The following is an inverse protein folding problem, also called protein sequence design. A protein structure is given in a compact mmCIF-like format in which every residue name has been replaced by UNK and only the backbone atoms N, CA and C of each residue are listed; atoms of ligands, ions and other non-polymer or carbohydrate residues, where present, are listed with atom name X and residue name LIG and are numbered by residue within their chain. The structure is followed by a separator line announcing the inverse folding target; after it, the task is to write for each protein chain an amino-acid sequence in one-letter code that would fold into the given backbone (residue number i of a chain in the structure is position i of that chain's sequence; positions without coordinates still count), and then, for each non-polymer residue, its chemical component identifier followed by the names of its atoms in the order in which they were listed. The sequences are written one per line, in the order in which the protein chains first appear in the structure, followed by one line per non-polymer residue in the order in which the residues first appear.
data_IF_773942323988
#
_entry.id   IF_773942323988
#
_cell.length_a   1.000
_cell.length_b   1.000
_cell.length_c   1.000
_cell.angle_alpha   90.00
_cell.angle_beta   90.00
_cell.angle_gamma   90.00
#
_symmetry.space_group_name_H-M   'P 1'
#
loop_
_entity.id
_entity.type
_entity.pdbx_description
1 polymer ?
#
# COMPACT_ATOMS: atom_id res chain seq x y z
N UNK A 1 24.15 75.65 -10.25
CA UNK A 1 24.73 73.96 -11.48
C UNK A 1 25.64 73.00 -10.51
N UNK A 2 24.57 72.12 -9.73
CA UNK A 2 25.27 71.26 -9.43
C UNK A 2 24.30 69.79 -9.64
N UNK A 3 24.40 68.98 -10.49
CA UNK A 3 24.01 67.63 -10.96
C UNK A 3 24.20 66.96 -9.45
N UNK A 4 22.88 66.32 -9.14
CA UNK A 4 22.80 65.27 -8.20
C UNK A 4 22.78 63.78 -8.97
N UNK A 5 23.86 63.22 -8.93
CA UNK A 5 23.64 61.54 -9.95
C UNK A 5 23.32 60.40 -8.46
N UNK A 6 22.31 60.14 -8.60
CA UNK A 6 22.17 59.32 -7.37
C UNK A 6 21.91 58.08 -8.12
N UNK A 7 22.95 57.14 -8.10
CA UNK A 7 23.27 55.63 -8.44
C UNK A 7 22.18 54.74 -7.90
N UNK A 8 21.49 54.61 -8.32
CA UNK A 8 20.68 53.40 -7.38
C UNK A 8 21.19 51.76 -8.23
N UNK A 9 21.55 50.75 -6.93
CA UNK A 9 21.91 49.66 -7.48
C UNK A 9 21.14 49.19 -6.88
N UNK A 10 20.46 48.39 -7.67
CA UNK A 10 19.15 47.39 -7.74
C UNK A 10 20.01 46.03 -7.28
N UNK A 11 20.23 45.45 -6.68
CA UNK A 11 20.66 44.40 -6.19
C UNK A 11 19.25 43.19 -5.98
N UNK A 12 18.64 42.72 -7.48
CA UNK A 12 18.44 41.87 -7.76
C UNK A 12 18.52 40.56 -6.84
N UNK A 13 18.06 40.51 -5.65
CA UNK A 13 18.14 39.03 -5.26
C UNK A 13 16.94 37.81 -5.56
N UNK A 14 17.85 37.57 -6.44
CA UNK A 14 17.74 36.36 -7.11
C UNK A 14 17.34 35.03 -6.02
N UNK A 15 16.13 35.07 -5.65
CA UNK A 15 15.61 34.20 -4.60
C UNK A 15 15.95 32.70 -5.71
N UNK A 16 17.09 31.39 -5.12
CA UNK A 16 17.44 30.27 -5.55
C UNK A 16 15.97 29.68 -5.98
N UNK A 17 15.81 29.81 -6.88
CA UNK A 17 14.84 28.79 -7.75
C UNK A 17 14.82 27.72 -7.47
N UNK A 18 14.21 26.88 -6.45
CA UNK A 18 14.28 25.71 -5.78
C UNK A 18 14.10 25.01 -7.30
N UNK A 19 14.92 24.21 -7.67
CA UNK A 19 15.01 24.01 -8.99
C UNK A 19 13.75 22.43 -9.01
N UNK A 20 12.70 22.74 -9.46
CA UNK A 20 11.48 22.27 -9.18
C UNK A 20 11.66 20.94 -10.36
N UNK A 21 11.10 19.57 -9.53
CA UNK A 21 11.09 18.22 -11.09
C UNK A 21 10.27 18.81 -12.18
N UNK A 22 10.80 18.78 -13.52
CA UNK A 22 9.78 19.03 -14.44
C UNK A 22 8.96 17.87 -14.22
N UNK A 23 7.45 18.76 -15.41
CA UNK A 23 6.18 17.62 -15.26
C UNK A 23 6.77 16.35 -15.93
N UNK A 24 6.02 15.16 -15.61
CA UNK A 24 5.96 14.16 -16.74
C UNK A 24 5.85 14.42 -17.71
N UNK A 25 6.91 13.67 -18.48
CA UNK A 25 7.11 13.89 -19.81
C UNK A 25 5.45 13.22 -20.60
N UNK A 26 5.28 13.93 -21.74
CA UNK A 26 4.20 13.16 -22.56
C UNK A 26 4.36 12.02 -22.84
N UNK A 27 5.60 11.47 -23.03
CA UNK A 27 5.72 9.51 -22.97
C UNK A 27 5.45 9.01 -21.97
N UNK A 28 6.27 9.40 -21.05
CA UNK A 28 5.41 8.84 -19.65
C UNK A 28 4.15 8.82 -19.42
N UNK A 29 3.23 10.15 -19.95
CA UNK A 29 2.08 10.17 -19.55
C UNK A 29 1.42 8.83 -20.50
N UNK A 30 1.82 9.27 -22.05
CA UNK A 30 1.59 7.70 -23.19
C UNK A 30 1.37 6.51 -22.27
N UNK A 31 2.85 5.88 -21.84
CA UNK A 31 3.44 4.90 -21.51
C UNK A 31 2.34 4.41 -20.71
N UNK A 32 2.05 5.13 -19.10
CA UNK A 32 0.92 4.98 -18.15
C UNK A 32 -0.33 4.47 -19.23
N UNK A 33 -0.78 5.22 -19.88
CA UNK A 33 -2.43 5.23 -20.68
C UNK A 33 -2.36 3.56 -21.49
N UNK A 34 -1.12 3.50 -22.14
CA UNK A 34 -1.10 2.09 -22.58
C UNK A 34 -1.07 0.88 -21.63
N UNK A 35 -0.46 1.17 -20.14
CA UNK A 35 -0.55 0.28 -19.54
C UNK A 35 -1.90 -0.21 -18.67
N UNK A 36 -2.22 1.18 -18.20
CA UNK A 36 -3.52 1.54 -17.84
C UNK A 36 -4.98 0.71 -18.61
N UNK A 37 -5.05 0.82 -19.51
CA UNK A 37 -5.75 0.41 -20.95
C UNK A 37 -5.86 -1.08 -20.91
N UNK A 38 -4.29 -1.57 -20.70
CA UNK A 38 -4.24 -2.99 -20.99
C UNK A 38 -4.37 -3.90 -19.56
N UNK A 39 -4.41 -3.49 -18.53
CA UNK A 39 -4.36 -3.82 -17.07
C UNK A 39 -5.38 -4.50 -17.07
N UNK A 40 -5.65 -5.67 -16.06
CA UNK A 40 -6.56 -6.16 -15.34
C UNK A 40 -6.93 -5.53 -14.16
N UNK A 41 -5.91 -5.05 -13.71
CA UNK A 41 -5.92 -4.51 -12.45
C UNK A 41 -5.74 -2.62 -12.38
N UNK A 42 -6.14 -2.07 -13.26
CA UNK A 42 -6.02 -0.26 -13.69
C UNK A 42 -6.16 0.24 -12.43
N UNK A 43 -7.18 0.32 -11.38
CA UNK A 43 -6.91 0.39 -10.22
C UNK A 43 -5.51 0.75 -9.57
N UNK A 44 -5.15 -0.68 -9.14
CA UNK A 44 -4.14 -0.42 -8.69
C UNK A 44 -2.68 -0.04 -9.54
N UNK A 45 -2.73 -0.24 -10.84
CA UNK A 45 -1.52 0.63 -11.67
C UNK A 45 -2.01 2.08 -11.42
N UNK A 46 -2.96 2.72 -11.46
CA UNK A 46 -3.46 4.20 -10.88
C UNK A 46 -2.65 4.37 -9.65
N UNK A 47 -2.87 4.25 -8.53
CA UNK A 47 -2.37 4.24 -7.16
C UNK A 47 -0.90 3.56 -7.20
N UNK A 48 -0.28 2.96 -7.57
CA UNK A 48 1.37 2.80 -7.68
C UNK A 48 1.62 3.68 -8.79
N UNK A 49 0.96 4.33 -9.75
CA UNK A 49 1.64 5.63 -10.74
C UNK A 49 1.32 6.63 -9.80
N UNK A 50 0.30 6.91 -8.60
CA UNK A 50 0.06 8.08 -7.88
C UNK A 50 1.37 8.17 -6.91
N UNK A 51 1.79 7.18 -6.29
CA UNK A 51 2.78 6.75 -5.10
C UNK A 51 4.03 7.27 -5.81
N UNK A 52 4.55 7.05 -7.20
CA UNK A 52 5.27 6.71 -8.03
C UNK A 52 5.91 8.18 -8.00
N UNK A 53 5.30 8.90 -8.64
CA UNK A 53 5.02 10.72 -9.20
C UNK A 53 4.90 11.31 -8.00
N UNK A 54 4.40 11.06 -6.63
CA UNK A 54 5.21 11.23 -5.36
C UNK A 54 6.56 10.89 -5.13
N UNK A 55 6.97 10.13 -4.91
CA UNK A 55 8.28 9.72 -4.91
C UNK A 55 9.19 10.49 -5.67
N UNK A 56 8.62 10.81 -7.17
CA UNK A 56 9.90 11.67 -7.96
C UNK A 56 9.57 13.14 -7.87
N UNK A 57 8.79 13.74 -6.83
CA UNK A 57 9.07 14.98 -6.64
C UNK A 57 9.25 15.42 -5.61
N UNK A 58 10.30 14.49 -4.98
CA UNK A 58 10.84 14.60 -3.60
C UNK A 58 12.18 15.29 -3.43
N UNK A 59 12.60 15.40 -4.66
CA UNK A 59 14.57 15.69 -4.79
C UNK A 59 15.81 15.91 -4.20
N UNK A 60 15.25 15.04 -2.79
CA UNK A 60 16.71 14.38 -1.87
C UNK A 60 16.90 13.45 -2.10
N UNK A 61 15.93 12.19 -1.81
CA UNK A 61 16.26 10.93 -2.05
C UNK A 61 15.52 10.54 -3.38
N UNK A 62 14.38 11.19 -3.92
CA UNK A 62 13.72 10.49 -5.45
C UNK A 62 14.72 10.22 -6.45
N UNK A 63 14.07 9.43 -7.47
CA UNK A 63 14.55 9.17 -8.56
C UNK A 63 14.44 10.41 -9.56
N UNK A 64 13.91 11.68 -9.40
CA UNK A 64 13.62 13.03 -10.21
C UNK A 64 13.17 12.34 -11.45
N UNK A 65 13.45 13.36 -12.62
CA UNK A 65 13.13 12.74 -14.06
C UNK A 65 14.29 11.98 -14.29
N UNK A 66 15.11 11.72 -14.05
CA UNK A 66 16.17 10.63 -14.31
C UNK A 66 15.17 9.30 -14.00
N UNK A 67 14.44 8.86 -13.21
CA UNK A 67 13.62 7.60 -13.14
C UNK A 67 12.49 7.43 -14.23
N UNK A 68 12.62 8.63 -14.99
CA UNK A 68 11.35 8.66 -16.11
C UNK A 68 11.39 7.54 -16.94
N UNK A 69 12.90 6.90 -17.63
CA UNK A 69 13.18 5.99 -18.37
C UNK A 69 12.76 4.66 -18.22
N UNK A 70 13.19 4.61 -17.10
CA UNK A 70 12.77 3.26 -16.17
C UNK A 70 11.18 3.16 -16.16
N UNK A 71 10.83 4.22 -15.56
CA UNK A 71 9.35 3.73 -15.16
C UNK A 71 8.78 3.64 -16.66
N UNK A 72 9.03 4.43 -17.98
CA UNK A 72 8.28 4.05 -19.11
C UNK A 72 8.67 2.62 -19.62
N UNK A 73 9.89 2.30 -19.67
CA UNK A 73 10.10 0.64 -20.08
C UNK A 73 9.47 -0.14 -19.08
N UNK A 74 9.22 -0.49 -17.42
CA UNK A 74 8.23 -0.89 -16.90
C UNK A 74 7.37 -0.92 -17.67
N UNK A 75 6.60 -0.10 -17.49
CA UNK A 75 5.01 0.60 -18.24
C UNK A 75 4.92 0.12 -19.39
N UNK A 76 5.52 -0.20 -20.58
CA UNK A 76 5.51 -0.76 -22.09
C UNK A 76 5.77 -1.96 -21.53
N UNK A 77 6.61 -2.81 -20.51
CA UNK A 77 6.36 -4.13 -20.53
C UNK A 77 5.68 -5.06 -19.88
N UNK A 78 5.10 -3.93 -18.96
CA UNK A 78 3.58 -4.62 -18.26
C UNK A 78 2.46 -4.43 -18.86
N UNK A 79 2.39 -3.35 -20.00
CA UNK A 79 1.26 -3.16 -21.05
C UNK A 79 1.16 -4.22 -21.97
N UNK A 80 2.58 -4.62 -22.66
CA UNK A 80 2.94 -6.07 -23.32
C UNK A 80 2.80 -7.38 -23.01
N UNK A 81 2.95 -7.63 -22.04
CA UNK A 81 2.93 -8.47 -20.76
C UNK A 81 0.60 -8.79 -20.61
N UNK A 82 0.51 -8.02 -20.23
CA UNK A 82 -0.94 -7.72 -19.75
C UNK A 82 -2.03 -7.79 -20.83
N UNK A 83 -1.31 -6.85 -22.45
CA UNK A 83 -2.25 -7.31 -23.56
C UNK A 83 -1.95 -9.34 -23.71
N UNK A 84 -0.77 -10.32 -23.89
CA UNK A 84 -0.18 -10.89 -24.49
C UNK A 84 -0.89 -12.32 -23.17
N UNK A 85 -1.35 -11.84 -22.41
CA UNK A 85 -2.16 -12.81 -21.40
C UNK A 85 -3.85 -12.57 -21.57
N UNK A 86 -4.38 -11.26 -21.85
CA UNK A 86 -5.88 -11.41 -22.92
C UNK A 86 -6.01 -12.37 -23.56
N UNK A 87 -5.42 -12.69 -24.30
CA UNK A 87 -5.50 -13.89 -26.02
C UNK A 87 -4.78 -15.41 -25.45
N UNK A 88 -5.12 -15.26 -24.38
CA UNK A 88 -4.33 -16.90 -23.55
C UNK A 88 -5.79 -17.47 -23.47
N UNK A 89 -5.99 -18.71 -24.02
CA UNK A 89 -6.77 -19.39 -23.86
C UNK A 89 -5.97 -20.98 -23.16
N UNK A 90 -6.99 -21.39 -22.49
CA UNK A 90 -6.15 -22.67 -21.67
C UNK A 90 -7.18 -23.76 -22.05
N UNK A 91 -6.74 -24.86 -22.65
CA UNK A 91 -7.29 -25.57 -23.53
C UNK A 91 -8.26 -26.42 -22.59
N UNK A 92 -7.64 -26.92 -21.22
CA UNK A 92 -8.40 -27.40 -19.98
C UNK A 92 -7.76 -27.15 -18.30
N UNK A 93 -8.54 -27.07 -17.68
CA UNK A 93 -8.36 -26.57 -16.11
C UNK A 93 -7.59 -27.98 -15.48
N UNK A 94 -7.47 -28.98 -15.88
CA UNK A 94 -6.53 -30.07 -15.95
C UNK A 94 -5.05 -29.84 -15.99
N UNK A 95 -4.88 -28.69 -16.22
CA UNK A 95 -3.05 -28.36 -15.87
C UNK A 95 -2.88 -27.61 -15.06
N UNK A 96 -3.90 -27.19 -14.31
CA UNK A 96 -3.83 -26.26 -13.00
C UNK A 96 -2.67 -26.40 -12.17
N UNK A 97 -1.46 -27.59 -12.46
CA UNK A 97 -0.51 -27.91 -11.61
C UNK A 97 0.62 -27.15 -12.74
N UNK A 98 0.56 -26.57 -14.46
CA UNK A 98 1.47 -26.14 -14.73
C UNK A 98 1.19 -24.25 -14.95
N UNK A 99 2.08 -23.15 -15.18
CA UNK A 99 1.91 -22.07 -15.01
C UNK A 99 0.60 -21.96 -16.23
N UNK A 100 -0.52 -21.39 -16.04
CA UNK A 100 -1.52 -21.24 -17.17
C UNK A 100 -1.16 -19.39 -17.15
N UNK A 101 -0.73 -18.78 -18.37
CA UNK A 101 -0.65 -17.76 -19.31
C UNK A 101 -0.03 -16.58 -18.16
N UNK A 102 1.05 -17.33 -17.85
CA UNK A 102 2.31 -16.96 -17.02
C UNK A 102 3.06 -15.98 -18.22
N UNK A 103 3.63 -14.27 -17.52
CA UNK A 103 4.75 -13.73 -17.69
C UNK A 103 6.05 -13.94 -16.99
N UNK A 104 5.82 -14.88 -16.14
CA UNK A 104 6.86 -15.12 -15.19
C UNK A 104 7.85 -15.89 -15.55
N UNK A 105 9.24 -15.58 -15.79
CA UNK A 105 10.56 -16.75 -16.22
C UNK A 105 10.40 -17.36 -15.25
N UNK A 106 10.64 -18.86 -15.33
CA UNK A 106 11.25 -20.04 -14.53
C UNK A 106 9.82 -20.23 -13.60
N UNK A 107 8.37 -19.81 -14.22
CA UNK A 107 7.55 -19.51 -13.67
C UNK A 107 7.02 -21.21 -13.00
N UNK A 108 6.43 -21.46 -12.15
CA UNK A 108 5.63 -22.60 -11.19
C UNK A 108 4.68 -22.50 -10.27
N UNK A 109 3.99 -23.19 -10.45
CA UNK A 109 2.28 -23.16 -9.97
C UNK A 109 2.65 -23.58 -8.71
N UNK A 110 2.44 -23.03 -7.78
CA UNK A 110 2.33 -23.26 -6.12
C UNK A 110 1.62 -24.25 -5.63
N UNK A 111 -0.13 -23.64 -6.53
CA UNK A 111 -1.63 -23.77 -5.34
C UNK A 111 -2.33 -23.66 -6.83
N UNK A 112 -3.52 -24.17 -6.76
CA UNK A 112 -4.63 -23.45 -7.97
C UNK A 112 -6.03 -24.60 -7.47
N UNK A 113 -6.88 -23.88 -7.85
CA UNK A 113 -8.03 -24.11 -7.37
C UNK A 113 -9.41 -23.91 -8.16
N UNK A 114 -10.04 -23.75 -7.72
CA UNK A 114 -11.49 -22.59 -8.26
C UNK A 114 -12.27 -22.63 -6.64
N UNK A 115 -12.87 -21.12 -7.04
CA UNK A 115 -13.89 -21.05 -6.25
C UNK A 115 -15.37 -21.63 -6.96
N UNK A 116 -16.90 -21.57 -5.86
CA UNK A 116 -17.81 -22.01 -6.58
C UNK A 116 -19.40 -20.75 -6.21
N UNK A 117 -19.40 -19.91 -7.23
CA UNK A 117 -20.24 -18.84 -6.38
C UNK A 117 -21.93 -19.85 -5.93
N UNK A 118 -22.19 -19.22 -5.25
CA UNK A 118 -24.20 -20.02 -4.94
C UNK A 118 -24.88 -20.59 -6.29
N UNK A 119 -24.89 -19.85 -7.33
CA UNK A 119 -25.55 -20.51 -8.64
C UNK A 119 -25.12 -21.48 -9.21
N UNK A 120 -23.73 -22.12 -8.26
CA UNK A 120 -22.68 -23.25 -9.57
C UNK A 120 -22.00 -22.42 -10.78
N UNK A 121 -21.28 -21.76 -10.47
CA UNK A 121 -20.40 -20.92 -11.55
C UNK A 121 -18.98 -20.97 -11.31
N UNK A 122 -18.29 -21.47 -11.81
CA UNK A 122 -16.55 -21.93 -11.51
C UNK A 122 -15.76 -20.39 -11.46
N UNK A 123 -14.79 -19.74 -10.64
CA UNK A 123 -13.87 -19.43 -11.14
C UNK A 123 -12.69 -20.13 -10.90
N UNK A 124 -11.50 -20.45 -11.65
CA UNK A 124 -10.21 -21.10 -11.66
C UNK A 124 -9.31 -20.12 -11.17
N UNK A 125 -8.47 -20.69 -10.40
CA UNK A 125 -7.51 -19.75 -9.64
C UNK A 125 -6.16 -20.60 -10.29
N UNK A 126 -4.72 -20.07 -9.67
CA UNK A 126 -3.56 -20.38 -9.91
C UNK A 126 -2.67 -19.41 -9.04
N UNK A 127 -2.08 -19.79 -8.27
CA UNK A 127 -0.75 -19.12 -7.79
C UNK A 127 0.55 -19.24 -8.19
N UNK A 128 1.48 -18.29 -8.62
CA UNK A 128 2.65 -18.77 -9.55
C UNK A 128 3.47 -17.95 -8.65
N UNK A 129 4.90 -18.92 -8.64
CA UNK A 129 5.98 -18.44 -8.51
C UNK A 129 6.99 -18.38 -9.21
N UNK A 130 7.73 -17.28 -9.28
CA UNK A 130 8.85 -17.27 -10.37
C UNK A 130 10.03 -15.63 -10.37
N UNK A 131 9.89 -15.00 -11.48
CA UNK A 131 10.61 -13.95 -11.52
C UNK A 131 10.47 -12.91 -13.04
N UNK A 132 10.69 -11.64 -12.57
CA UNK A 132 10.22 -10.82 -14.12
C UNK A 132 11.31 -9.89 -13.66
N UNK A 133 11.83 -9.58 -14.77
CA UNK A 133 12.91 -8.59 -15.11
C UNK A 133 12.73 -6.95 -14.32
N UNK A 134 11.60 -6.69 -14.04
CA UNK A 134 11.35 -5.48 -13.36
C UNK A 134 11.32 -5.60 -11.93
N UNK A 135 10.81 -6.69 -11.49
CA UNK A 135 10.83 -6.80 -9.94
C UNK A 135 11.46 -7.98 -9.19
N UNK A 136 12.14 -9.07 -9.84
CA UNK A 136 13.14 -9.98 -9.55
C UNK A 136 12.19 -11.20 -9.08
N UNK A 137 12.28 -11.48 -7.97
CA UNK A 137 11.65 -13.06 -7.43
C UNK A 137 10.07 -12.45 -7.13
N UNK A 138 9.00 -12.44 -7.59
CA UNK A 138 7.51 -12.61 -7.53
C UNK A 138 6.62 -13.60 -7.50
N UNK A 139 5.33 -13.22 -6.70
CA UNK A 139 4.44 -14.41 -6.63
C UNK A 139 3.46 -13.95 -8.38
N UNK A 140 2.35 -14.40 -8.46
CA UNK A 140 1.82 -14.26 -9.45
C UNK A 140 0.40 -14.91 -8.94
N UNK A 141 -1.01 -14.04 -9.26
CA UNK A 141 -1.72 -15.06 -9.10
C UNK A 141 -2.50 -14.55 -10.28
N UNK A 142 -3.50 -15.73 -11.08
CA UNK A 142 -4.43 -15.62 -11.86
C UNK A 142 -5.80 -15.97 -11.59
N UNK A 143 -6.84 -15.13 -11.95
CA UNK A 143 -7.98 -15.76 -11.68
C UNK A 143 -8.63 -15.98 -13.26
N UNK A 144 -9.60 -17.29 -13.62
CA UNK A 144 -9.85 -17.59 -14.85
C UNK A 144 -11.09 -18.09 -14.43
N UNK A 145 -11.71 -17.78 -15.90
CA UNK A 145 -13.25 -18.17 -16.52
C UNK A 145 -13.62 -18.97 -17.43
N UNK A 146 -14.43 -20.03 -17.37
CA UNK A 146 -14.68 -20.62 -18.65
C UNK A 146 -15.89 -21.96 -17.79
N UNK A 147 -16.40 -22.95 -19.00
CA UNK A 147 -16.77 -24.54 -18.72
C UNK A 147 -16.27 -25.33 -18.15
N UNK A 148 -16.62 -25.89 -17.02
CA UNK A 148 -16.27 -27.08 -16.37
C UNK A 148 -15.25 -27.74 -17.11
N UNK A 149 -15.39 -28.49 -18.01
CA UNK A 149 -14.17 -29.26 -19.07
C UNK A 149 -14.29 -28.14 -20.18
N UNK A 150 -14.34 -27.10 -20.47
CA UNK A 150 -14.01 -26.17 -21.90
C UNK A 150 -12.72 -25.29 -21.56
N UNK A 151 -12.73 -24.45 -21.97
CA UNK A 151 -11.59 -23.87 -22.43
C UNK A 151 -11.39 -22.47 -21.08
N UNK A 152 -10.45 -22.50 -20.41
CA UNK A 152 -11.02 -21.04 -19.52
C UNK A 152 -9.95 -19.85 -20.04
N UNK A 153 -10.27 -18.89 -20.05
CA UNK A 153 -9.67 -17.53 -19.93
C UNK A 153 -9.37 -16.60 -19.32
N UNK A 154 -7.93 -16.15 -19.49
CA UNK A 154 -7.75 -15.51 -17.68
C UNK A 154 -9.30 -14.09 -17.76
N UNK A 155 -9.30 -13.69 -17.04
CA UNK A 155 -9.85 -12.77 -16.60
C UNK A 155 -9.30 -11.47 -15.65
N UNK A 156 -8.48 -12.09 -14.84
CA UNK A 156 -7.66 -11.03 -13.82
C UNK A 156 -6.37 -11.50 -13.45
N UNK A 157 -5.53 -10.76 -13.50
CA UNK A 157 -4.34 -11.38 -12.94
C UNK A 157 -3.13 -9.80 -12.13
N UNK A 158 -2.24 -10.50 -11.69
CA UNK A 158 -1.19 -9.64 -11.00
C UNK A 158 0.15 -10.33 -10.87
N UNK A 159 1.32 -9.68 -10.76
CA UNK A 159 2.60 -10.07 -10.54
C UNK A 159 3.25 -9.25 -9.90
N UNK A 160 2.84 -8.21 -8.86
CA UNK A 160 3.44 -7.39 -8.48
C UNK A 160 3.71 -7.52 -6.85
N UNK A 161 3.53 -8.23 -6.27
CA UNK A 161 3.40 -9.13 -4.81
C UNK A 161 4.45 -9.82 -4.53
N UNK A 162 5.25 -9.88 -3.78
CA UNK A 162 6.30 -10.92 -3.44
C UNK A 162 5.44 -12.26 -3.28
N UNK A 163 4.64 -12.14 -2.98
CA UNK A 163 3.55 -13.69 -2.37
C UNK A 163 1.94 -13.44 -2.57
N UNK A 164 1.35 -14.32 -3.20
CA UNK A 164 0.02 -13.75 -2.92
C UNK A 164 -1.04 -15.32 -1.96
N UNK A 165 -1.88 -15.47 -1.76
CA UNK A 165 -2.39 -16.48 -1.25
C UNK A 165 -3.88 -16.84 -1.40
N UNK A 166 -4.52 -17.91 -1.56
CA UNK A 166 -5.67 -18.46 -2.22
C UNK A 166 -6.20 -17.35 -1.89
N UNK A 167 -7.71 -17.46 -3.34
CA UNK A 167 -8.65 -16.41 -3.12
C UNK A 167 -9.56 -17.12 -2.07
N UNK A 168 -10.03 -16.03 -1.54
CA UNK A 168 -11.37 -16.59 -0.96
C UNK A 168 -12.64 -16.09 -1.44
N UNK A 169 -13.68 -16.40 -1.14
CA UNK A 169 -15.19 -15.96 -1.80
C UNK A 169 -15.72 -15.11 -0.10
N UNK A 170 -15.85 -13.71 -0.12
CA UNK A 170 -17.01 -13.16 0.31
C UNK A 170 -18.25 -13.01 -0.04
N UNK A 171 -19.12 -12.77 0.31
CA UNK A 171 -20.60 -12.43 0.56
C UNK A 171 -20.49 -10.79 1.36
N UNK A 172 -20.96 -10.03 0.65
CA UNK A 172 -21.48 -8.41 1.52
C UNK A 172 -22.42 -7.95 0.49
N UNK A 173 -23.54 -7.93 1.48
CA UNK A 173 -24.96 -8.01 1.09
C UNK A 173 -25.78 -8.49 0.21
N UNK A 174 -25.46 -9.23 0.06
CA UNK A 174 -25.74 -10.30 -1.16
C UNK A 174 -25.17 -10.33 -2.52
N UNK A 175 -23.92 -9.44 -2.80
CA UNK A 175 -22.74 -9.47 -3.60
C UNK A 175 -21.86 -10.02 -3.46
N UNK A 176 -20.95 -11.11 -4.55
CA UNK A 176 -20.13 -11.18 -4.61
C UNK A 176 -18.58 -10.56 -4.73
N UNK A 177 -17.77 -10.87 -3.88
CA UNK A 177 -16.35 -10.54 -3.88
C UNK A 177 -15.24 -11.69 -3.83
N UNK A 178 -14.52 -11.78 -4.95
CA UNK A 178 -13.13 -12.57 -5.02
C UNK A 178 -12.04 -11.73 -3.99
N UNK A 179 -11.54 -12.07 -2.68
CA UNK A 179 -10.26 -11.33 -2.40
C UNK A 179 -9.08 -12.42 -2.24
N UNK A 180 -7.85 -11.77 -2.85
CA UNK A 180 -6.59 -11.97 -3.70
C UNK A 180 -5.34 -11.44 -2.14
N UNK A 181 -5.56 -12.46 -0.99
CA UNK A 181 -4.63 -11.62 -0.24
C UNK A 181 -3.27 -11.75 -0.98
N UNK A 182 -1.94 -10.37 -0.98
CA UNK A 182 -0.75 -10.73 -1.15
C UNK A 182 0.25 -9.19 -0.41
N UNK A 183 1.40 -9.83 -0.87
CA UNK A 183 2.24 -9.38 0.42
C UNK A 183 3.30 -8.30 -0.85
N UNK A 184 3.81 -7.36 -0.99
CA UNK A 184 5.11 -6.47 -1.77
C UNK A 184 5.93 -7.27 -1.11
N UNK A 185 7.30 -7.34 -2.09
CA UNK A 185 8.67 -7.42 -1.55
C UNK A 185 9.12 -5.84 -0.70
N UNK A 186 10.32 -6.73 0.30
CA UNK A 186 10.50 -5.98 1.32
C UNK A 186 9.83 -5.77 2.93
N UNK A 187 10.63 -5.16 3.96
CA UNK A 187 9.85 -5.19 5.56
C UNK A 187 8.90 -4.70 5.61
N UNK A 188 7.55 -4.82 5.47
CA UNK A 188 6.70 -3.98 5.88
C UNK A 188 5.65 -3.57 4.81
N UNK A 189 5.69 -4.15 3.68
CA UNK A 189 5.62 -3.21 2.26
C UNK A 189 4.16 -4.66 2.46
N UNK A 190 2.92 -4.56 2.94
CA UNK A 190 1.90 -5.11 2.82
C UNK A 190 1.77 -4.43 1.31
N UNK A 191 0.24 -4.68 1.32
CA UNK A 191 -0.77 -3.91 0.20
C UNK A 191 -0.38 -4.78 -1.43
N UNK A 192 -0.31 -5.64 -1.26
CA UNK A 192 -0.46 -6.41 -3.07
C UNK A 192 -1.50 -6.89 -3.27
N UNK A 193 -2.59 -6.73 -2.12
CA UNK A 193 -3.75 -7.43 -1.91
C UNK A 193 -4.83 -7.03 -3.29
N UNK A 194 -5.46 -7.75 -3.95
CA UNK A 194 -6.36 -7.60 -4.51
C UNK A 194 -7.87 -7.77 -4.65
N UNK A 195 -8.81 -7.18 -4.65
CA UNK A 195 -10.39 -7.68 -4.00
C UNK A 195 -11.39 -7.05 -5.51
N UNK A 196 -11.71 -8.06 -5.86
CA UNK A 196 -12.76 -7.99 -6.96
C UNK A 196 -14.40 -8.09 -6.79
N UNK A 197 -15.13 -7.41 -7.82
CA UNK A 197 -16.78 -7.96 -7.40
C UNK A 197 -16.91 -8.93 -8.17
N UNK A 198 -17.46 -10.31 -8.22
CA UNK A 198 -17.65 -11.27 -9.05
C UNK A 198 -18.87 -11.27 -9.33
N UNK A 199 -19.23 -11.02 -10.90
CA UNK A 199 -20.52 -11.19 -11.27
C UNK A 199 -20.39 -12.24 -12.82
N UNK A 200 -20.83 -13.46 -12.33
CA UNK A 200 -20.50 -14.40 -13.32
C UNK A 200 -20.80 -13.91 -14.71
N UNK A 201 -22.38 -14.19 -14.71
CA UNK A 201 -22.70 -13.54 -16.17
C UNK A 201 -22.57 -12.26 -16.67
N UNK A 202 -21.93 -11.93 -16.05
CA UNK A 202 -21.62 -9.98 -16.78
C UNK A 202 -20.31 -9.90 -17.66
N UNK A 203 -20.54 -9.32 -19.10
CA UNK A 203 -19.53 -8.81 -20.04
C UNK A 203 -18.33 -9.01 -19.10
N UNK A 204 -17.75 -8.09 -18.09
CA UNK A 204 -16.75 -8.21 -17.30
C UNK A 204 -16.87 -8.79 -15.86
N UNK A 205 -17.05 -9.87 -15.81
CA UNK A 205 -17.49 -10.92 -15.05
C UNK A 205 -16.56 -10.48 -13.49
N UNK A 206 -15.35 -9.84 -13.67
CA UNK A 206 -14.76 -9.36 -12.40
C UNK A 206 -14.29 -8.05 -12.54
N UNK A 207 -14.85 -6.93 -11.67
CA UNK A 207 -14.43 -5.68 -11.58
C UNK A 207 -13.36 -5.48 -10.15
N UNK A 208 -12.35 -4.73 -10.60
CA UNK A 208 -11.62 -4.13 -9.28
C UNK A 208 -12.33 -3.67 -8.11
N UNK A 209 -12.03 -3.73 -7.37
CA UNK A 209 -12.29 -2.67 -5.98
C UNK A 209 -11.12 -1.89 -5.72
N UNK A 210 -11.04 -0.96 -5.33
CA UNK A 210 -9.88 0.07 -4.96
C UNK A 210 -9.79 -0.08 -3.35
N UNK A 211 -8.82 -0.95 -3.40
CA UNK A 211 -8.51 -0.94 -1.78
C UNK A 211 -7.34 0.05 -1.40
N UNK A 212 -6.68 1.08 -1.75
CA UNK A 212 -5.75 1.71 -1.74
C UNK A 212 -5.92 3.50 -1.49
N UNK A 213 -7.11 3.94 -1.71
CA UNK A 213 -7.65 5.42 -1.92
C UNK A 213 -7.84 5.67 -0.22
N UNK A 214 -7.79 4.74 0.35
CA UNK A 214 -8.50 5.21 1.84
C UNK A 214 -7.01 5.46 2.39
N UNK A 215 -6.07 5.40 2.43
CA UNK A 215 -5.07 6.15 2.65
C UNK A 215 -4.75 7.31 2.78
N UNK A 216 -5.91 7.66 2.10
CA UNK A 216 -5.75 9.66 1.88
C UNK A 216 -6.67 10.18 3.06
N UNK A 217 -7.91 9.64 3.27
CA UNK A 217 -8.31 9.49 4.92
C UNK A 217 -7.69 9.11 6.51
N UNK A 218 -6.25 8.47 6.17
CA UNK A 218 -5.90 7.74 7.35
C UNK A 218 -5.58 9.03 8.34
N UNK A 219 -4.55 9.72 7.53
CA UNK A 219 -4.05 10.83 8.46
C UNK A 219 -5.16 11.38 9.36
N UNK A 220 -6.09 11.41 9.12
CA UNK A 220 -6.93 12.66 10.00
C UNK A 220 -7.83 11.65 10.61
N UNK A 221 -7.59 10.43 10.61
CA UNK A 221 -8.08 9.09 12.28
C UNK A 221 -7.13 9.21 12.88
N UNK A 222 -5.98 9.18 12.54
CA UNK A 222 -4.65 8.71 13.83
C UNK A 222 -4.82 9.80 14.70
N UNK A 223 -4.37 9.39 15.73
CA UNK A 223 -3.40 10.24 17.06
C UNK A 223 -2.65 11.03 16.51
N UNK A 224 -2.57 12.67 17.30
CA UNK A 224 -1.39 13.56 16.40
C UNK A 224 0.12 12.41 16.98
N UNK A 225 0.81 12.39 16.16
CA UNK A 225 2.02 12.14 16.38
C UNK A 225 2.15 10.50 16.19
N UNK A 226 1.30 9.89 15.64
CA UNK A 226 1.22 8.61 14.98
C UNK A 226 0.68 8.21 13.29
N UNK A 227 1.70 7.63 12.95
CA UNK A 227 1.70 7.82 11.05
C UNK A 227 2.29 6.14 10.71
N UNK A 228 1.27 6.43 9.53
CA UNK A 228 1.26 4.87 9.04
C UNK A 228 2.35 4.44 7.59
N UNK A 229 3.43 4.45 7.44
CA UNK A 229 4.76 4.95 6.55
C UNK A 229 4.77 3.36 5.66
N UNK A 230 3.88 2.40 5.86
CA UNK A 230 3.88 1.10 4.87
C UNK A 230 2.29 0.55 4.80
N UNK A 231 2.25 -0.64 3.74
CA UNK A 231 0.94 -1.26 3.47
C UNK A 231 0.52 -1.87 5.06
N UNK A 232 -0.54 -2.23 4.37
CA UNK A 232 -1.33 -3.27 5.53
C UNK A 232 -1.29 -4.64 5.39
N UNK A 233 -1.97 -5.12 6.06
CA UNK A 233 -1.86 -6.94 5.93
C UNK A 233 -3.90 -7.05 6.25
N UNK A 234 -4.50 -6.96 5.06
CA UNK A 234 -5.62 -7.41 4.68
C UNK A 234 -5.84 -8.91 5.25
N UNK A 235 -7.45 -8.33 5.76
CA UNK A 235 -7.63 -9.90 6.19
C UNK A 235 -9.29 -10.05 5.91
N UNK A 236 -9.70 -11.01 5.40
CA UNK A 236 -11.30 -10.55 4.23
C UNK A 236 -11.64 -12.57 4.83
N UNK A 237 -12.61 -11.64 5.65
CA UNK A 237 -13.31 -12.83 6.47
C UNK A 237 -14.88 -12.72 6.14
N UNK A 238 -15.76 -13.99 5.46
CA UNK A 238 -17.08 -13.81 5.10
C UNK A 238 -17.61 -12.55 4.50
N UNK A 239 -17.99 -11.59 5.26
CA UNK A 239 -18.38 -9.98 5.11
C UNK A 239 -17.90 -8.79 5.71
N UNK A 240 -16.78 -9.21 6.44
CA UNK A 240 -15.95 -8.06 6.97
C UNK A 240 -14.71 -8.02 5.63
N UNK A 241 -14.06 -6.67 5.65
CA UNK A 241 -13.02 -6.40 5.65
C UNK A 241 -12.19 -5.31 6.39
N UNK A 242 -11.16 -6.34 7.04
CA UNK A 242 -10.34 -5.16 7.98
C UNK A 242 -9.03 -5.05 7.39
N UNK A 243 -8.17 -4.33 8.25
CA UNK A 243 -6.20 -4.73 8.19
C UNK A 243 -5.64 -4.48 9.71
N UNK A 244 -4.65 -5.01 9.64
CA UNK A 244 -3.36 -4.73 10.58
C UNK A 244 -2.51 -3.79 10.06
N UNK A 245 -2.25 -2.52 10.91
CA UNK A 245 -0.88 -1.58 10.44
C UNK A 245 -0.09 -1.22 11.40
N UNK A 246 1.61 -1.32 11.16
CA UNK A 246 2.04 -0.73 12.61
C UNK A 246 2.54 0.76 12.23
N UNK A 247 2.49 1.29 13.49
CA UNK A 247 2.89 2.84 13.34
C UNK A 247 4.02 3.28 14.30
N UNK A 248 4.00 4.33 13.44
CA UNK A 248 5.03 5.19 13.38
C UNK A 248 5.20 6.41 14.13
N UNK A 249 6.01 6.38 14.94
CA UNK A 249 6.53 7.81 15.89
C UNK A 249 7.34 9.19 15.44
N UNK A 250 7.69 10.04 15.59
CA UNK A 250 8.33 11.22 14.74
C UNK A 250 9.96 10.63 14.18
N UNK A 251 10.47 9.93 15.65
CA UNK A 251 11.51 9.38 15.65
C UNK A 251 12.30 8.25 15.52
N UNK A 252 10.82 7.37 14.57
CA UNK A 252 11.42 6.25 14.02
C UNK A 252 12.23 6.01 12.91
N UNK A 253 12.40 4.83 12.96
CA UNK A 253 13.33 4.23 11.80
C UNK A 253 12.28 3.69 10.59
N UNK A 254 12.32 3.63 9.55
CA UNK A 254 11.73 3.09 8.64
C UNK A 254 11.79 1.57 8.90
N UNK A 255 12.49 0.92 9.24
CA UNK A 255 12.45 -0.49 9.49
C UNK A 255 11.47 -0.61 10.68
N UNK A 256 11.10 0.35 12.10
CA UNK A 256 11.15 -0.07 13.01
C UNK A 256 10.42 1.00 14.03
N UNK A 257 8.59 0.48 13.36
CA UNK A 257 7.92 1.29 14.03
C UNK A 257 7.39 1.12 15.73
N UNK A 258 7.81 1.83 16.66
CA UNK A 258 7.48 1.96 17.98
C UNK A 258 5.87 2.42 18.35
N UNK A 259 5.15 3.19 17.36
CA UNK A 259 4.02 3.51 18.00
C UNK A 259 2.74 2.62 18.26
N UNK A 260 3.15 1.29 17.97
CA UNK A 260 1.80 0.46 18.43
C UNK A 260 1.63 -0.32 17.20
N UNK A 261 0.22 -1.01 17.13
CA UNK A 261 -0.37 -1.02 15.74
C UNK A 261 -1.58 -0.35 15.86
N UNK A 262 -2.28 -0.33 14.77
CA UNK A 262 -3.67 -0.28 14.26
C UNK A 262 -4.65 -1.15 13.64
N UNK A 263 -5.76 -1.49 13.64
CA UNK A 263 -6.92 -2.10 13.09
C UNK A 263 -7.59 -0.86 12.58
N UNK A 264 -7.59 -1.42 11.51
CA UNK A 264 -8.40 -0.59 10.11
C UNK A 264 -9.47 -1.25 9.80
N UNK A 265 -10.77 -0.99 9.95
CA UNK A 265 -12.54 -1.27 9.73
C UNK A 265 -12.56 -0.82 8.55
N UNK A 266 -13.39 -1.32 7.49
CA UNK A 266 -13.54 -1.58 6.25
C UNK A 266 -15.11 -1.43 6.11
N UNK A 267 -15.65 -0.43 4.76
CA UNK A 267 -16.73 -0.72 4.11
C UNK A 267 -16.59 -0.73 3.07
N UNK A 268 -16.81 -1.87 2.09
CA UNK A 268 -17.11 -2.03 1.15
C UNK A 268 -18.38 -1.09 0.29
N UNK A 269 -18.02 0.06 -0.42
CA UNK A 269 -19.17 1.16 -1.19
C UNK A 269 -18.62 1.18 -2.51
N UNK A 270 -19.74 1.29 -3.35
CA UNK A 270 -19.52 1.40 -4.88
C UNK A 270 -18.27 0.01 -5.61
N UNK A 271 -17.60 0.71 -5.72
CA UNK A 271 -16.22 0.14 -6.51
C UNK A 271 -14.71 0.59 -5.46
N UNK A 272 -14.84 0.96 -4.48
CA UNK A 272 -13.80 1.12 -3.19
C UNK A 272 -13.94 0.49 -1.85
N UNK A 273 -13.03 -0.07 -1.43
CA UNK A 273 -13.07 -0.16 0.50
C UNK A 273 -12.80 1.13 0.95
N UNK A 274 -13.96 1.82 1.61
CA UNK A 274 -14.03 3.27 2.34
C UNK A 274 -13.34 2.16 4.15
N UNK A 275 -12.31 3.77 4.63
CA UNK A 275 -12.23 3.31 6.15
C UNK A 275 -13.54 3.89 6.70
N UNK A 276 -14.02 2.91 7.27
CA UNK A 276 -15.18 3.18 8.47
C UNK A 276 -14.73 3.43 10.08
N UNK A 277 -13.47 2.39 10.39
CA UNK A 277 -13.41 3.10 11.81
C UNK A 277 -11.45 2.54 11.52
N UNK A 278 -10.97 3.25 12.99
CA UNK A 278 -9.70 3.09 13.21
C UNK A 278 -9.17 2.90 14.85
N UNK A 279 -9.11 1.76 15.21
CA UNK A 279 -8.65 1.31 16.40
C UNK A 279 -6.98 0.99 17.09
N UNK A 280 -6.86 2.05 17.14
CA UNK A 280 -4.83 1.75 18.24
C UNK A 280 -4.89 1.12 18.95
N UNK A 281 -4.67 -0.31 19.49
CA UNK A 281 -3.92 -1.19 20.32
C UNK A 281 -3.39 -0.31 21.10
N UNK A 282 -3.75 -0.43 22.59
CA UNK A 282 -3.26 0.31 23.69
C UNK A 282 -2.51 -0.38 24.48
N UNK A 283 -1.22 -0.70 24.58
CA UNK A 283 0.09 -0.28 25.65
C UNK A 283 0.26 1.50 25.71
N UNK A 284 -0.04 2.09 24.65
CA UNK A 284 1.48 3.25 24.50
C UNK A 284 0.32 4.25 24.53
N UNK A 285 -0.57 4.46 24.54
CA UNK A 285 -1.74 5.64 24.47
C UNK A 285 -2.11 5.74 26.02
N UNK A 286 -2.09 4.63 26.58
CA UNK A 286 -2.14 4.75 28.23
C UNK A 286 -0.76 5.10 29.03
N UNK A 287 0.24 5.19 28.30
CA UNK A 287 1.37 6.07 28.56
C UNK A 287 1.50 7.10 28.16
N UNK A 288 1.28 7.59 26.91
CA UNK A 288 1.06 9.30 26.55
C UNK A 288 0.02 10.06 27.21
N UNK A 289 -1.25 9.27 27.90
CA UNK A 289 -2.17 10.30 28.51
C UNK A 289 -1.83 10.34 29.91
N UNK A 290 -1.34 9.61 30.45
CA UNK A 290 -0.68 9.16 31.88
C UNK A 290 0.24 10.33 32.24
N UNK A 291 1.17 10.66 31.27
CA UNK A 291 2.26 11.74 30.77
C UNK A 291 1.89 13.27 30.65
N UNK A 292 0.46 13.32 30.17
CA UNK A 292 0.20 14.80 29.58
C UNK A 292 -0.47 14.95 31.03
N UNK A 293 -0.76 14.57 31.34
CA UNK A 293 -2.00 14.39 33.19
C UNK A 293 -0.89 15.16 34.41
N UNK A 294 0.17 14.37 34.20
CA UNK A 294 1.15 14.48 35.51
C UNK A 294 2.03 15.96 35.59
N UNK A 295 2.15 16.37 33.75
CA UNK A 295 2.13 17.83 34.06
C UNK A 295 1.65 19.28 33.75
N UNK A 296 0.20 18.40 33.95
CA UNK A 296 -0.53 19.68 34.14
C UNK A 296 -1.31 20.23 35.46
N UNK A 297 -0.43 19.44 36.62
CA UNK A 297 -0.45 19.34 37.51
C UNK A 297 0.14 20.42 38.74
N UNK A 298 0.94 21.19 38.02
CA UNK A 298 2.05 21.38 39.03
C UNK A 298 1.84 23.35 38.50
N UNK A 299 0.58 23.84 38.92
CA UNK A 299 0.27 25.65 39.10
C UNK A 299 -0.81 25.85 39.80
N UNK A 300 -0.09 25.62 41.55
CA UNK A 300 -0.67 26.40 41.94
C UNK A 300 -0.35 26.46 43.78
N UNK A 301 0.42 27.53 43.42
CA UNK A 301 1.69 28.47 44.84
C UNK A 301 2.12 28.11 45.34
N UNK A 302 3.47 28.49 45.24
CA UNK A 302 4.72 28.60 46.17
C UNK A 302 5.46 30.61 46.44
N UNK A 303 5.11 31.20 46.65
CA UNK A 303 5.29 32.78 47.07
C UNK A 303 7.51 32.48 47.58
N UNK A 304 8.43 32.85 46.80
CA UNK A 304 9.72 32.68 47.07
C UNK A 304 10.39 33.02 48.04
N UNK A 305 10.94 32.37 48.99
CA UNK A 305 11.64 33.09 49.91
C UNK A 305 13.49 32.54 49.36
N UNK A 306 13.81 33.27 49.22
CA UNK A 306 15.76 32.75 49.15
C UNK A 306 16.82 32.36 50.15
N UNK A 307 17.30 31.34 49.56
CA UNK A 307 18.31 30.69 49.55
C UNK A 307 19.47 29.91 48.34
N UNK A 308 20.93 30.34 48.33
CA UNK A 308 21.23 29.62 47.26
C UNK A 308 22.16 28.71 47.38
N UNK A 309 21.82 27.27 46.83
CA UNK A 309 22.37 26.24 47.16
C UNK A 309 22.37 24.90 46.30
N UNK A 310 22.53 24.76 45.07
CA UNK A 310 23.01 23.76 44.24
C UNK A 310 22.16 22.31 45.00
N UNK A 311 20.76 22.20 43.73
CA UNK A 311 20.34 21.07 43.25
C UNK A 311 19.56 21.12 41.84
N UNK A 312 20.24 20.40 40.92
CA UNK A 312 19.22 20.38 39.50
C UNK A 312 18.66 19.27 39.71
N UNK A 313 16.95 19.69 39.36
CA UNK A 313 16.12 18.20 39.34
C UNK A 313 16.18 17.47 37.80
N UNK A 314 16.98 16.47 37.34
CA UNK A 314 16.93 15.50 36.30
C UNK A 314 16.05 15.05 36.55
N UNK A 315 14.20 15.41 35.71
CA UNK A 315 13.04 14.43 35.45
C UNK A 315 13.67 13.40 34.64
N UNK A 316 14.05 12.08 35.14
CA UNK A 316 13.95 10.64 34.38
C UNK A 316 12.96 10.21 34.40
N UNK A 317 11.92 9.67 33.38
CA UNK A 317 11.23 8.80 33.49
C UNK A 317 11.76 7.17 32.60
N UNK A 318 12.64 6.19 33.92
CA UNK A 318 13.03 5.17 33.53
C UNK A 318 12.22 3.99 33.45
N UNK A 319 11.94 3.60 32.79
CA UNK A 319 10.82 2.08 33.14
C UNK A 319 12.08 1.07 32.92
N UNK A 320 12.14 -0.31 33.85
CA UNK A 320 13.37 -0.83 33.86
C UNK A 320 11.79 -2.37 34.17
N UNK A 321 11.96 -3.21 33.06
CA UNK A 321 11.15 -4.56 32.85
C UNK A 321 12.07 -5.10 34.15
N UNK A 322 10.83 -6.01 34.86
CA UNK A 322 11.02 -6.70 36.00
C UNK A 322 11.45 -8.03 35.58
N UNK A 323 12.74 -8.27 36.06
CA UNK A 323 12.93 -10.09 35.93
C UNK A 323 12.76 -10.50 36.59
N UNK A 324 12.00 -12.05 36.62
CA UNK A 324 11.32 -13.02 36.89
C UNK A 324 12.49 -14.09 37.29
N UNK A 325 13.01 -14.38 38.35
CA UNK A 325 13.90 -15.24 38.61
C UNK A 325 13.71 -16.97 38.94
N UNK A 326 14.07 -17.77 37.68
CA UNK A 326 14.10 -19.25 38.03
C UNK A 326 15.05 -19.72 38.05
N UNK A 327 15.33 -20.29 39.34
CA UNK A 327 15.94 -21.23 40.20
C UNK A 327 15.12 -22.25 41.31
N UNK A 328 15.38 -23.56 41.78
CA UNK A 328 17.14 -23.93 40.76
C UNK A 328 16.63 -25.30 39.79
#
# INVERSE_FOLDING_TARGET
MRLFLFVLVLLGAAAPVLAQVPPPSAELNAAFEAARIASPTAPQLEAEQREWLHYRALDEYGYGADGDDGRILDLNRRAQRDQALQEVTVTSPEGLGTCMGSALKGCSSRAAGWLTSPAGDRLFWQLQDGFTDENGITGGFMLLSGGAAGPVRPRTWAFEGYRYEAPTLMMVEGQMYVAVAGRMQGTGNGNADALFRWTPDAARPLVQIDNWSWREQLAEQLPTGLEVWKGVDYRYADSEVWAWTKLWQPNDGNCCPSGGEAMLSFEIRDDAVVLSGVNVQQPLLDAAMTCSVITGRARKAMTPTVRPGSARPSASCDARPNRRTVRP
#
